data_IF_128297761374
#
_entry.id   IF_128297761374
#
_cell.length_a   1.000
_cell.length_b   1.000
_cell.length_c   1.000
_cell.angle_alpha   90.00
_cell.angle_beta   90.00
_cell.angle_gamma   90.00
#
_symmetry.space_group_name_H-M   'P 1'
#
loop_
_entity.id
_entity.type
_entity.pdbx_description
1 polymer ?
#
# COMPACT_ATOMS: atom_id res chain seq x y z
N UNK A 1 0.27 9.18 42.75
CA UNK A 1 1.71 8.97 41.97
C UNK A 1 2.04 9.76 40.61
N UNK A 2 2.17 11.18 40.76
CA UNK A 2 2.01 12.06 39.47
C UNK A 2 3.05 11.77 38.48
N UNK A 3 4.52 11.45 38.85
CA UNK A 3 5.58 11.20 38.62
C UNK A 3 5.76 10.21 37.87
N UNK A 4 5.33 8.91 38.01
CA UNK A 4 5.37 7.61 37.65
C UNK A 4 4.78 7.30 36.24
N UNK A 5 3.31 8.16 36.27
CA UNK A 5 2.16 8.67 35.10
C UNK A 5 2.81 9.35 34.20
N UNK A 6 3.59 10.28 34.71
CA UNK A 6 4.34 11.15 33.43
C UNK A 6 6.10 10.16 33.12
N UNK A 7 6.21 9.24 33.73
CA UNK A 7 7.26 8.60 32.88
C UNK A 7 6.61 7.47 32.15
N UNK A 8 5.67 6.94 32.60
CA UNK A 8 4.94 6.22 31.50
C UNK A 8 4.24 6.66 30.53
N UNK A 9 3.96 8.29 30.47
CA UNK A 9 3.77 8.81 29.31
C UNK A 9 4.60 8.97 28.12
N UNK A 10 6.08 9.54 28.75
CA UNK A 10 7.26 9.78 28.15
C UNK A 10 7.73 7.80 27.31
N UNK A 11 7.84 7.19 27.99
CA UNK A 11 7.60 5.42 27.53
C UNK A 11 6.94 5.60 26.61
N UNK A 12 5.73 5.63 26.79
CA UNK A 12 4.71 5.38 25.71
C UNK A 12 5.19 6.08 24.20
N UNK A 13 5.30 7.63 24.78
CA UNK A 13 5.36 8.11 23.35
C UNK A 13 6.64 7.98 22.80
N UNK A 14 7.63 7.57 23.50
CA UNK A 14 9.14 7.24 22.92
C UNK A 14 9.12 5.55 21.84
N UNK A 15 8.54 4.71 22.49
CA UNK A 15 7.77 3.55 21.78
C UNK A 15 7.36 3.24 20.66
N UNK A 16 6.44 4.03 20.51
CA UNK A 16 5.38 4.85 19.62
C UNK A 16 6.06 5.71 18.73
N UNK A 17 6.95 6.48 18.89
CA UNK A 17 7.66 7.04 18.06
C UNK A 17 9.01 6.18 17.23
N UNK A 18 9.26 4.66 17.97
CA UNK A 18 10.34 4.16 17.55
C UNK A 18 9.71 2.91 16.41
N UNK A 19 8.16 2.19 16.76
CA UNK A 19 7.36 2.01 15.84
C UNK A 19 7.42 2.52 14.32
N UNK A 20 7.07 4.20 14.48
CA UNK A 20 6.78 5.03 13.48
C UNK A 20 8.28 5.00 12.93
N UNK A 21 9.37 4.90 13.40
CA UNK A 21 10.92 5.00 12.57
C UNK A 21 10.94 3.75 11.99
N UNK A 22 10.36 2.79 12.62
CA UNK A 22 10.48 0.90 11.98
C UNK A 22 9.83 1.17 11.02
N UNK A 23 8.78 1.24 10.95
CA UNK A 23 7.96 1.60 10.08
C UNK A 23 8.35 2.39 8.33
N UNK A 24 8.93 3.71 9.08
CA UNK A 24 9.19 4.53 7.61
C UNK A 24 10.74 3.62 7.08
N UNK A 25 11.27 3.15 8.06
CA UNK A 25 12.75 2.08 7.61
C UNK A 25 12.43 0.94 6.51
N UNK A 26 11.29 0.75 6.89
CA UNK A 26 10.79 -0.80 6.01
C UNK A 26 10.05 -0.60 4.60
N UNK A 27 9.45 0.98 4.75
CA UNK A 27 8.67 1.89 3.49
C UNK A 27 10.09 2.33 2.45
N UNK A 28 11.29 2.77 3.39
CA UNK A 28 12.07 3.08 2.58
C UNK A 28 13.17 2.19 2.04
N UNK A 29 13.28 0.90 2.46
CA UNK A 29 14.31 -0.43 2.23
C UNK A 29 13.31 -0.93 1.59
N UNK A 30 11.93 -0.85 1.23
CA UNK A 30 11.36 -1.62 0.12
C UNK A 30 10.58 -0.36 -1.13
N UNK A 31 11.01 0.62 -1.24
CA UNK A 31 10.85 1.64 -2.30
C UNK A 31 10.94 1.18 -3.79
N UNK A 32 12.01 0.21 -3.91
CA UNK A 32 11.59 -0.35 -5.20
C UNK A 32 11.19 -1.57 -5.53
N UNK A 33 10.88 -2.10 -4.44
CA UNK A 33 10.48 -3.50 -4.43
C UNK A 33 9.01 -3.00 -5.49
N UNK A 34 8.95 -4.02 -6.23
CA UNK A 34 7.50 -4.06 -7.04
C UNK A 34 6.65 -4.40 -6.29
N UNK A 35 5.09 -4.15 -6.63
CA UNK A 35 3.96 -4.01 -5.79
C UNK A 35 3.88 -3.93 -4.03
N UNK A 36 4.95 -3.00 -3.90
CA UNK A 36 5.32 -2.82 -2.11
C UNK A 36 4.40 -1.83 -2.25
N UNK A 37 3.27 -1.42 -1.02
CA UNK A 37 2.08 -0.93 -1.03
C UNK A 37 2.50 0.51 0.49
N UNK A 38 2.91 1.46 0.44
CA UNK A 38 2.98 2.28 1.87
C UNK A 38 2.39 2.16 3.10
N UNK A 39 3.50 1.78 3.86
CA UNK A 39 2.67 1.49 5.23
C UNK A 39 2.79 2.98 6.39
N UNK A 40 1.63 3.51 6.91
CA UNK A 40 1.71 4.39 8.17
C UNK A 40 1.46 3.75 9.05
N UNK A 41 1.89 4.42 10.41
CA UNK A 41 1.44 4.47 11.94
C UNK A 41 0.35 5.12 12.17
N UNK A 42 -0.62 4.06 12.44
CA UNK A 42 -1.85 5.33 13.06
C UNK A 42 -1.88 5.43 14.80
N UNK A 43 -1.57 6.63 15.19
CA UNK A 43 -1.58 6.82 16.64
C UNK A 43 -2.71 7.16 17.23
N UNK A 44 -2.93 6.30 18.30
CA UNK A 44 -4.15 6.58 19.11
C UNK A 44 -3.94 7.02 20.54
N UNK A 45 -4.61 7.79 21.49
CA UNK A 45 -4.79 8.35 22.61
C UNK A 45 -4.75 6.89 23.77
N UNK A 46 -4.23 7.11 24.81
CA UNK A 46 -4.48 5.61 25.48
C UNK A 46 -5.33 6.26 26.87
N UNK A 47 -6.17 5.11 27.44
CA UNK A 47 -7.15 5.91 28.42
C UNK A 47 -7.16 6.63 28.29
N UNK A 48 -8.08 7.58 29.49
CA UNK A 48 -7.84 8.58 30.12
C UNK A 48 -8.25 8.13 31.82
N UNK A 49 -7.79 8.51 33.18
CA UNK A 49 -8.54 8.24 34.51
C UNK A 49 -9.25 9.69 34.93
N UNK A 50 -10.12 9.62 34.80
CA UNK A 50 -11.09 11.15 35.33
C UNK A 50 -10.68 10.92 37.21
N UNK A 51 -10.05 12.31 37.58
CA UNK A 51 -10.25 12.73 38.87
C UNK A 51 -11.05 13.59 39.06
N UNK A 52 -12.20 13.47 39.85
CA UNK A 52 -13.13 14.50 40.55
C UNK A 52 -14.52 13.81 40.38
N UNK A 53 -15.20 14.08 41.47
CA UNK A 53 -16.61 13.61 41.74
C UNK A 53 -17.70 14.59 40.84
N UNK A 54 -17.44 15.77 40.80
CA UNK A 54 -18.12 17.10 40.46
C UNK A 54 -18.23 16.91 38.76
N UNK A 55 -19.71 17.31 38.32
CA UNK A 55 -19.81 17.39 36.84
C UNK A 55 -19.00 18.60 36.16
N UNK A 56 -18.56 19.40 36.70
CA UNK A 56 -17.75 20.95 36.13
C UNK A 56 -16.46 21.17 36.36
N UNK A 57 -15.69 20.49 37.72
CA UNK A 57 -14.17 19.56 37.33
C UNK A 57 -13.76 18.87 37.23
N UNK A 58 -13.83 18.01 36.01
CA UNK A 58 -13.04 16.56 36.02
C UNK A 58 -11.75 16.80 35.45
N UNK A 59 -10.93 16.86 36.08
CA UNK A 59 -9.29 16.37 35.47
C UNK A 59 -9.30 15.25 35.14
N UNK A 60 -8.98 15.53 34.17
CA UNK A 60 -8.17 14.03 32.97
C UNK A 60 -6.82 14.20 32.65
N UNK A 61 -6.59 12.93 33.19
CA UNK A 61 -4.97 12.71 33.51
C UNK A 61 -5.03 11.33 32.13
N UNK A 62 -4.12 11.90 30.60
CA UNK A 62 -3.76 10.73 30.15
C UNK A 62 -2.92 10.05 29.99
N UNK A 63 -2.63 8.75 29.48
CA UNK A 63 -1.61 7.80 29.61
C UNK A 63 -0.85 7.54 28.52
N UNK A 64 -0.98 8.51 27.89
CA UNK A 64 0.14 8.84 26.64
C UNK A 64 -0.50 8.55 25.63
N UNK A 65 0.05 7.98 24.71
CA UNK A 65 0.16 7.51 22.68
C UNK A 65 0.47 6.29 22.72
N UNK A 66 -0.18 5.58 21.93
CA UNK A 66 -0.02 3.97 21.14
C UNK A 66 -0.01 3.77 19.65
N UNK A 67 0.36 3.27 19.18
CA UNK A 67 0.27 2.96 17.87
C UNK A 67 -1.26 1.41 17.89
N UNK A 68 -2.36 2.21 17.15
CA UNK A 68 -3.22 1.85 16.88
C UNK A 68 -3.57 0.14 15.98
N UNK A 69 -2.84 0.96 14.84
CA UNK A 69 -2.69 0.16 13.84
C UNK A 69 -2.15 0.76 12.39
N UNK A 70 -1.31 -0.08 11.53
CA UNK A 70 -0.61 0.13 10.79
C UNK A 70 -1.07 -0.01 9.50
N UNK A 71 -1.72 1.33 8.70
CA UNK A 71 -2.68 1.17 7.77
C UNK A 71 -1.52 1.27 6.24
N UNK A 72 -2.15 0.56 5.00
CA UNK A 72 -1.64 0.63 3.65
C UNK A 72 -2.38 1.58 3.35
N UNK A 73 -1.77 2.50 2.61
CA UNK A 73 -1.92 3.55 1.46
C UNK A 73 -1.85 3.38 0.18
N UNK A 74 -3.24 3.02 -0.45
CA UNK A 74 -3.20 2.56 -1.42
C UNK A 74 -4.42 3.01 -2.15
N UNK A 75 -3.85 3.71 -3.20
CA UNK A 75 -5.12 4.26 -4.27
C UNK A 75 -6.39 3.34 -5.08
N UNK A 76 -7.20 3.44 -4.80
CA UNK A 76 -8.10 2.17 -4.92
C UNK A 76 -8.70 2.71 -6.60
N UNK A 77 -8.71 3.79 -6.94
CA UNK A 77 -8.74 4.82 -8.27
C UNK A 77 -7.90 4.25 -9.07
N UNK A 78 -6.45 4.64 -8.85
CA UNK A 78 -5.14 4.01 -9.83
C UNK A 78 -5.23 2.97 -9.83
N UNK A 79 -5.77 1.72 -9.11
CA UNK A 79 -5.49 0.42 -8.77
C UNK A 79 -6.65 0.22 -10.25
N UNK A 80 -7.67 0.85 -10.04
CA UNK A 80 -9.28 0.07 -11.22
C UNK A 80 -8.33 0.58 -12.63
N UNK A 81 -7.42 1.62 -12.70
CA UNK A 81 -7.22 2.12 -13.65
C UNK A 81 -5.77 1.20 -14.51
N UNK A 82 -5.29 0.80 -13.84
CA UNK A 82 -4.24 -0.42 -14.26
C UNK A 82 -4.98 -1.14 -14.38
N UNK A 83 -5.80 -1.90 -13.65
CA UNK A 83 -6.63 -3.39 -13.95
C UNK A 83 -6.87 -3.44 -15.56
N UNK A 84 -7.90 -2.10 -15.69
CA UNK A 84 -8.54 -1.86 -17.07
C UNK A 84 -7.36 -1.57 -17.92
N UNK A 85 -6.39 -0.96 -18.10
CA UNK A 85 -5.27 -0.81 -19.27
C UNK A 85 -4.84 -2.43 -19.21
N UNK A 86 -3.99 -3.05 -17.84
CA UNK A 86 -3.52 -4.33 -18.25
C UNK A 86 -4.31 -5.20 -18.75
N UNK A 87 -5.43 -5.18 -18.66
CA UNK A 87 -6.77 -6.08 -19.30
C UNK A 87 -6.59 -5.79 -20.98
N UNK A 88 -7.08 -4.30 -21.43
CA UNK A 88 -6.64 -3.82 -22.77
C UNK A 88 -5.70 -4.23 -23.42
N UNK A 89 -4.29 -4.51 -22.28
CA UNK A 89 -2.72 -4.89 -22.58
C UNK A 89 -3.00 -6.14 -23.58
N UNK A 90 -3.49 -7.48 -22.78
CA UNK A 90 -3.65 -8.69 -22.86
C UNK A 90 -4.10 -8.84 -23.87
N UNK A 91 -5.53 -7.91 -24.25
CA UNK A 91 -6.44 -8.36 -25.08
C UNK A 91 -5.80 -7.94 -26.59
N UNK A 92 -4.86 -7.12 -26.79
CA UNK A 92 -4.44 -6.80 -28.16
C UNK A 92 -3.05 -7.45 -28.36
N UNK A 93 -2.52 -7.60 -27.38
CA UNK A 93 -1.58 -8.69 -27.31
C UNK A 93 -1.81 -10.03 -27.89
N UNK A 94 -3.25 -10.31 -27.41
CA UNK A 94 -3.58 -11.86 -28.08
C UNK A 94 -3.80 -11.49 -29.50
N UNK A 95 -4.61 -10.24 -29.49
CA UNK A 95 -4.84 -10.12 -31.31
C UNK A 95 -3.73 -9.88 -31.99
N UNK A 96 -2.42 -9.16 -31.27
CA UNK A 96 -1.48 -9.35 -32.10
C UNK A 96 -1.04 -10.87 -32.49
N UNK A 97 -0.54 -11.75 -31.32
CA UNK A 97 -0.04 -12.85 -31.72
C UNK A 97 -0.71 -13.73 -32.85
N UNK A 98 -2.53 -13.57 -32.59
CA UNK A 98 -3.18 -14.16 -33.82
C UNK A 98 -3.08 -13.77 -34.74
N UNK A 99 -2.44 -12.56 -35.39
CA UNK A 99 -2.48 -11.91 -36.48
C UNK A 99 -1.00 -11.91 -37.00
N UNK A 100 -0.18 -12.45 -35.98
CA UNK A 100 1.23 -12.80 -36.72
C UNK A 100 1.33 -14.07 -37.09
N UNK A 101 0.87 -15.07 -36.25
CA UNK A 101 0.41 -16.61 -36.83
C UNK A 101 -0.51 -16.67 -38.22
N UNK A 102 -1.12 -15.87 -38.46
CA UNK A 102 -1.88 -15.49 -39.62
C UNK A 102 -1.16 -15.39 -40.63
N UNK A 103 -0.34 -14.23 -40.41
CA UNK A 103 1.04 -13.76 -41.55
C UNK A 103 2.00 -14.43 -41.58
N UNK A 104 2.62 -15.67 -40.82
CA UNK A 104 3.22 -16.62 -41.26
C UNK A 104 3.14 -17.72 -42.00
N UNK A 105 1.63 -17.90 -41.87
CA UNK A 105 1.28 -18.79 -42.44
C UNK A 105 0.63 -18.41 -44.22
N UNK A 106 0.04 -17.05 -44.55
CA UNK A 106 0.17 -16.37 -45.69
C UNK A 106 1.23 -16.16 -45.99
N UNK A 107 2.74 -16.05 -45.54
CA UNK A 107 3.28 -15.29 -45.96
C UNK A 107 4.51 -16.95 -46.56
N UNK A 108 3.98 -17.96 -45.45
CA UNK A 108 4.31 -19.28 -46.34
C UNK A 108 3.80 -19.61 -47.42
N UNK A 109 2.05 -19.54 -47.87
CA UNK A 109 1.92 -19.91 -48.79
C UNK A 109 2.12 -18.34 -50.29
N UNK A 110 1.97 -18.00 -49.94
CA UNK A 110 3.61 -16.92 -50.97
C UNK A 110 4.16 -17.19 -51.61
N UNK A 111 5.41 -18.51 -50.70
CA UNK A 111 6.62 -18.82 -51.20
C UNK A 111 6.43 -19.86 -51.74
N UNK A 112 5.37 -20.87 -51.36
CA UNK A 112 5.08 -22.12 -52.01
C UNK A 112 4.08 -22.11 -53.20
N UNK A 113 3.64 -21.38 -53.67
CA UNK A 113 2.78 -20.97 -55.07
C UNK A 113 3.76 -20.39 -56.22
N UNK A 114 3.57 -22.04 -57.30
CA UNK A 114 4.50 -22.35 -58.52
C UNK A 114 3.80 -21.09 -59.38
N UNK A 115 5.44 -20.11 -59.48
CA UNK A 115 5.40 -19.59 -60.94
C UNK A 115 4.40 -19.91 -61.79
N UNK A 116 3.41 -18.91 -62.12
CA UNK A 116 3.05 -18.93 -63.66
C UNK A 116 3.93 -18.92 -64.81
N UNK A 117 5.12 -19.20 -64.63
CA UNK A 117 6.10 -19.15 -65.82
C UNK A 117 6.35 -20.69 -66.04
N UNK A 118 6.40 -21.60 -65.40
CA UNK A 118 6.44 -23.17 -65.78
C UNK A 118 5.62 -23.92 -66.70
#
# INVERSE_FOLDING_TARGET
MPLMTNLYTGVSGLNSSQNAINITAHNLANVYTNGYVRQQAQFADQTYTKYGNSSVNTMQIGYGVYNARTQHYRDILLDMAYREQSGREGFYTTQYNAVEEIETITGCLLYTSPSPRD
#
